data_IF_599560432738
#
_entry.id   IF_599560432738
#
_cell.length_a   1.000
_cell.length_b   1.000
_cell.length_c   1.000
_cell.angle_alpha   90.00
_cell.angle_beta   90.00
_cell.angle_gamma   90.00
#
_symmetry.space_group_name_H-M   'P 1'
#
loop_
_entity.id
_entity.type
_entity.pdbx_description
1 polymer ?
#
# COMPACT_ATOMS: atom_id res chain seq x y z
N UNK A 1 24.58 11.95 -56.88
CA UNK A 1 24.86 13.12 -55.75
C UNK A 1 23.25 13.14 -55.12
N UNK A 2 22.35 13.16 -55.11
CA UNK A 2 21.08 13.10 -54.70
C UNK A 2 20.48 12.21 -53.37
N UNK A 3 21.22 10.87 -53.33
CA UNK A 3 21.50 9.54 -52.59
C UNK A 3 22.38 10.01 -50.83
N UNK A 4 23.43 11.04 -51.38
CA UNK A 4 24.37 11.52 -50.39
C UNK A 4 23.31 12.06 -49.04
N UNK A 5 22.85 13.08 -49.95
CA UNK A 5 22.50 14.37 -49.09
C UNK A 5 20.65 13.62 -48.27
N UNK A 6 20.35 13.23 -49.29
CA UNK A 6 19.00 12.05 -48.51
C UNK A 6 19.60 11.46 -46.57
N UNK A 7 20.77 10.74 -47.00
CA UNK A 7 21.26 10.17 -45.65
C UNK A 7 21.61 10.64 -44.67
N UNK A 8 22.23 12.00 -44.85
CA UNK A 8 23.12 12.67 -43.73
C UNK A 8 21.59 13.64 -42.96
N UNK A 9 21.00 13.92 -44.26
CA UNK A 9 19.42 14.39 -43.52
C UNK A 9 18.55 13.70 -42.46
N UNK A 10 18.68 12.50 -43.13
CA UNK A 10 17.94 11.59 -41.96
C UNK A 10 18.58 11.32 -40.56
N UNK A 11 19.84 11.09 -40.80
CA UNK A 11 20.84 10.90 -39.58
C UNK A 11 20.70 11.82 -38.68
N UNK A 12 20.71 13.17 -39.44
CA UNK A 12 20.68 14.39 -38.47
C UNK A 12 19.63 14.19 -37.30
N UNK A 13 18.14 14.18 -38.27
CA UNK A 13 17.05 13.68 -37.68
C UNK A 13 16.75 12.89 -36.34
N UNK A 14 17.58 11.66 -36.69
CA UNK A 14 17.56 10.40 -35.85
C UNK A 14 18.63 11.07 -34.54
N UNK A 15 19.53 12.04 -34.55
CA UNK A 15 20.12 12.19 -33.89
C UNK A 15 19.34 12.81 -32.90
N UNK A 16 18.39 14.06 -33.24
CA UNK A 16 17.44 15.52 -33.13
C UNK A 16 16.78 14.61 -32.18
N UNK A 17 15.98 13.31 -32.85
CA UNK A 17 14.89 12.90 -31.40
C UNK A 17 15.76 12.48 -30.88
N UNK A 18 16.45 10.93 -30.78
CA UNK A 18 17.20 10.51 -29.64
C UNK A 18 17.41 11.57 -28.68
N UNK A 19 18.25 13.03 -28.90
CA UNK A 19 18.51 13.55 -27.67
C UNK A 19 17.54 14.29 -27.27
N UNK A 20 16.09 14.65 -28.27
CA UNK A 20 14.92 15.02 -27.91
C UNK A 20 14.53 14.24 -26.42
N UNK A 21 14.53 12.85 -26.96
CA UNK A 21 13.98 11.71 -25.89
C UNK A 21 15.00 12.02 -25.11
N UNK A 22 16.33 11.76 -25.12
CA UNK A 22 17.25 11.43 -23.15
C UNK A 22 16.73 13.06 -22.84
N UNK A 23 16.95 13.88 -23.23
CA UNK A 23 16.63 15.41 -22.74
C UNK A 23 15.09 15.24 -21.86
N UNK A 24 13.85 14.82 -22.77
CA UNK A 24 13.03 14.53 -21.84
C UNK A 24 12.89 13.24 -20.84
N UNK A 25 13.06 12.03 -21.06
CA UNK A 25 12.91 11.19 -20.08
C UNK A 25 14.32 10.97 -19.36
N UNK A 26 15.66 11.68 -19.47
CA UNK A 26 16.36 11.59 -18.14
C UNK A 26 16.32 12.26 -16.96
N UNK A 27 15.45 13.32 -16.38
CA UNK A 27 15.04 13.81 -15.23
C UNK A 27 14.20 12.34 -14.78
N UNK A 28 13.41 12.30 -15.64
CA UNK A 28 11.83 11.76 -15.52
C UNK A 28 12.77 10.47 -14.69
N UNK A 29 13.39 10.07 -15.13
CA UNK A 29 14.16 8.58 -15.01
C UNK A 29 15.09 8.62 -13.97
N UNK A 30 16.01 9.69 -13.60
CA UNK A 30 16.97 9.99 -12.58
C UNK A 30 15.69 10.29 -11.16
N UNK A 31 14.78 10.74 -11.01
CA UNK A 31 13.42 11.58 -10.17
C UNK A 31 13.31 9.75 -9.77
N UNK A 32 12.64 8.56 -10.94
CA UNK A 32 12.51 7.58 -10.43
C UNK A 32 13.33 6.71 -9.96
N UNK A 33 14.86 7.21 -10.18
CA UNK A 33 15.55 6.65 -9.16
C UNK A 33 15.66 6.62 -7.94
N UNK A 34 15.85 8.26 -7.76
CA UNK A 34 15.82 8.63 -6.52
C UNK A 34 14.58 8.39 -5.84
N UNK A 35 13.46 8.16 -6.36
CA UNK A 35 12.57 7.80 -5.28
C UNK A 35 12.35 6.69 -5.06
N UNK A 36 12.77 5.94 -6.20
CA UNK A 36 12.93 4.32 -5.57
C UNK A 36 13.88 3.80 -4.12
N UNK A 37 15.15 4.73 -4.53
CA UNK A 37 16.22 4.53 -3.19
C UNK A 37 15.48 5.01 -2.05
N UNK A 38 15.31 6.60 -1.61
CA UNK A 38 14.89 6.68 -1.09
C UNK A 38 13.82 6.08 -0.10
N UNK A 39 12.61 5.76 -1.26
CA UNK A 39 11.23 5.24 -1.26
C UNK A 39 11.37 3.78 -0.46
N UNK A 40 12.86 2.67 -0.80
CA UNK A 40 13.01 1.65 -0.78
C UNK A 40 13.54 1.57 1.05
N UNK A 41 14.69 2.60 1.43
CA UNK A 41 15.08 3.27 2.55
C UNK A 41 14.14 3.52 3.58
N UNK A 42 13.04 4.01 3.12
CA UNK A 42 12.14 4.66 4.08
C UNK A 42 10.85 3.68 4.47
N UNK A 43 10.87 2.46 3.48
CA UNK A 43 9.53 1.74 3.76
C UNK A 43 10.60 0.79 4.47
N UNK A 44 12.12 0.35 4.38
CA UNK A 44 12.91 -0.56 5.18
C UNK A 44 12.75 0.00 6.82
N UNK A 45 12.98 1.37 6.71
CA UNK A 45 13.00 2.04 8.18
C UNK A 45 11.79 2.06 8.74
N UNK A 46 10.60 2.06 8.17
CA UNK A 46 9.37 2.25 8.80
C UNK A 46 9.12 0.70 9.25
N UNK A 47 9.01 -0.56 8.48
CA UNK A 47 9.55 -1.64 8.91
C UNK A 47 10.09 -1.96 10.03
N UNK A 48 11.19 -1.70 10.11
CA UNK A 48 12.02 -1.96 10.87
C UNK A 48 11.64 -1.86 12.39
N UNK A 49 11.55 -0.34 12.65
CA UNK A 49 10.75 0.40 13.17
C UNK A 49 9.30 -0.42 14.38
N UNK A 50 8.43 -0.85 13.22
CA UNK A 50 7.66 -1.47 13.84
C UNK A 50 8.16 -3.29 14.19
N UNK A 51 8.75 -3.84 13.60
CA UNK A 51 9.30 -4.43 14.20
C UNK A 51 9.96 -4.83 15.15
N UNK A 52 10.70 -3.63 15.69
CA UNK A 52 10.98 -3.42 17.05
C UNK A 52 10.36 -3.35 18.33
N UNK A 53 8.62 -2.57 18.18
CA UNK A 53 8.26 -2.45 18.98
C UNK A 53 7.58 -3.93 19.28
N UNK A 54 7.07 -4.28 17.75
CA UNK A 54 5.97 -5.42 18.24
C UNK A 54 5.99 -7.00 18.35
N UNK A 55 7.74 -7.32 18.35
CA UNK A 55 8.20 -8.11 18.01
C UNK A 55 8.82 -8.57 19.38
N UNK A 56 8.27 -7.81 20.30
CA UNK A 56 8.65 -8.05 21.92
C UNK A 56 7.60 -8.74 22.75
N UNK A 57 6.10 -8.58 21.65
CA UNK A 57 4.90 -9.63 22.36
C UNK A 57 4.43 -10.57 22.06
N UNK A 58 4.37 -10.77 20.56
CA UNK A 58 4.12 -12.10 19.71
C UNK A 58 5.08 -12.02 18.37
N UNK A 59 6.04 -12.89 18.32
CA UNK A 59 7.34 -13.25 16.83
C UNK A 59 6.47 -13.63 15.93
N UNK A 60 5.31 -14.43 15.99
CA UNK A 60 4.94 -14.92 15.10
C UNK A 60 3.73 -13.83 13.97
N UNK A 61 3.23 -13.09 14.73
CA UNK A 61 1.71 -11.94 14.30
C UNK A 61 2.86 -10.75 13.83
N UNK A 62 4.46 -10.54 14.65
CA UNK A 62 4.69 -9.50 13.93
C UNK A 62 5.96 -9.42 12.55
N UNK A 63 6.15 -10.70 12.61
CA UNK A 63 6.33 -10.90 11.21
C UNK A 63 5.47 -11.41 10.32
N UNK A 64 4.29 -11.61 10.50
CA UNK A 64 3.04 -11.66 9.46
C UNK A 64 2.91 -10.49 9.24
N UNK A 65 2.91 -9.37 10.09
CA UNK A 65 2.09 -7.96 9.86
C UNK A 65 3.75 -7.46 9.25
N UNK A 66 4.56 -7.36 9.69
CA UNK A 66 5.88 -6.66 9.10
C UNK A 66 6.05 -7.35 7.38
N UNK A 67 6.22 -8.25 7.05
CA UNK A 67 5.59 -9.16 5.85
C UNK A 67 4.94 -8.67 5.15
N UNK A 68 3.52 -7.98 5.61
CA UNK A 68 1.94 -7.82 4.61
C UNK A 68 2.22 -6.36 4.28
N UNK A 69 2.82 -5.35 5.54
CA UNK A 69 3.04 -4.54 5.49
C UNK A 69 4.24 -3.49 4.00
N UNK A 70 5.23 -4.24 4.78
CA UNK A 70 5.97 -4.26 3.69
C UNK A 70 5.65 -4.63 2.14
N UNK A 71 5.51 -5.41 1.81
CA UNK A 71 5.21 -5.99 0.61
C UNK A 71 4.07 -5.57 -0.05
N UNK A 72 3.31 -5.01 0.55
CA UNK A 72 2.12 -3.59 0.38
C UNK A 72 2.76 -1.92 -0.65
N UNK A 73 3.71 -1.58 0.63
CA UNK A 73 4.38 -0.39 0.44
C UNK A 73 5.49 -0.57 -0.34
N UNK A 74 5.86 -1.58 -0.69
CA UNK A 74 6.89 -1.79 -2.14
C UNK A 74 6.33 -2.04 -3.44
N UNK A 75 4.80 -2.82 -3.16
CA UNK A 75 3.99 -2.65 -4.57
C UNK A 75 3.55 -1.62 -4.57
N UNK A 76 3.05 -0.72 -4.15
CA UNK A 76 2.81 0.88 -3.93
C UNK A 76 4.07 1.63 -4.74
N UNK A 77 5.53 1.48 -3.92
CA UNK A 77 6.40 2.18 -4.50
C UNK A 77 6.94 1.69 -5.80
N UNK A 78 6.59 0.58 -6.34
CA UNK A 78 7.01 0.10 -7.83
C UNK A 78 6.03 0.86 -8.41
N UNK A 79 4.63 0.93 -8.24
CA UNK A 79 4.05 1.06 -9.00
C UNK A 79 3.89 2.84 -9.58
N UNK A 80 4.39 3.74 -8.44
CA UNK A 80 4.39 4.91 -8.21
C UNK A 80 6.01 5.25 -8.99
N UNK A 81 6.68 4.35 -8.65
CA UNK A 81 8.22 4.77 -9.63
C UNK A 81 7.76 4.53 -11.24
N UNK A 82 7.10 3.60 -11.37
CA UNK A 82 6.63 2.73 -12.76
C UNK A 82 5.52 4.28 -13.58
N UNK A 83 5.10 4.76 -13.00
CA UNK A 83 4.10 5.98 -13.12
C UNK A 83 5.13 7.22 -13.61
N UNK A 84 5.92 7.27 -12.85
CA UNK A 84 7.00 8.51 -12.94
C UNK A 84 8.02 8.55 -14.64
N UNK A 85 8.04 7.21 -15.16
CA UNK A 85 8.60 6.54 -16.22
C UNK A 85 7.66 7.13 -17.42
N UNK A 86 6.41 7.05 -17.00
CA UNK A 86 5.87 6.56 -18.09
C UNK A 86 4.61 5.73 -18.28
N UNK A 87 5.30 4.62 -17.74
CA UNK A 87 4.59 3.18 -17.99
C UNK A 87 2.69 3.64 -17.39
N UNK A 88 2.09 2.64 -17.95
CA UNK A 88 0.85 2.76 -18.04
C UNK A 88 0.41 2.15 -16.44
N UNK A 89 -0.11 2.68 -15.21
CA UNK A 89 -0.12 2.40 -14.28
C UNK A 89 -1.90 1.79 -13.49
N UNK A 90 -2.36 2.58 -14.46
CA UNK A 90 -3.82 2.25 -14.22
C UNK A 90 -4.80 1.00 -14.11
N UNK A 91 -3.99 -0.10 -14.74
CA UNK A 91 -4.33 -1.86 -14.53
C UNK A 91 -4.17 -1.90 -13.32
N UNK A 92 -2.68 -1.97 -13.48
CA UNK A 92 -2.23 -2.02 -11.95
C UNK A 92 -3.09 -1.65 -10.70
N UNK A 93 -3.76 -0.54 -11.09
CA UNK A 93 -4.36 -0.04 -9.78
C UNK A 93 -5.51 -0.55 -9.62
N UNK A 94 -6.13 -0.70 -10.66
CA UNK A 94 -7.65 -1.58 -10.85
C UNK A 94 -7.73 -2.87 -10.25
N UNK A 95 -6.44 -3.69 -10.52
CA UNK A 95 -6.14 -5.13 -10.11
C UNK A 95 -5.90 -5.21 -8.49
N UNK A 96 -5.23 -3.90 -7.46
CA UNK A 96 -4.97 -4.15 -6.61
C UNK A 96 -6.39 -3.73 -5.76
N UNK A 97 -7.19 -2.94 -6.54
CA UNK A 97 -8.48 -2.49 -5.89
C UNK A 97 -9.22 -3.37 -5.76
N UNK A 98 -9.54 -4.08 -6.90
CA UNK A 98 -10.05 -5.20 -6.88
C UNK A 98 -9.91 -6.50 -5.92
N UNK A 99 -8.54 -6.50 -5.95
CA UNK A 99 -8.38 -7.52 -4.76
C UNK A 99 -7.94 -6.81 -3.47
N UNK A 100 -7.53 -5.67 -3.05
CA UNK A 100 -8.46 -4.70 -1.52
C UNK A 100 -9.99 -5.17 -1.74
N UNK A 101 -11.01 -5.03 -2.63
CA UNK A 101 -12.13 -5.35 -2.30
C UNK A 101 -12.58 -6.51 -2.03
N UNK A 102 -12.14 -7.46 -2.76
CA UNK A 102 -12.27 -9.05 -2.33
C UNK A 102 -12.04 -9.28 -1.35
N UNK A 103 -11.18 -9.24 -0.60
CA UNK A 103 -10.63 -8.84 0.90
C UNK A 103 -11.04 -8.32 1.80
N UNK A 104 -11.50 -7.14 1.28
CA UNK A 104 -12.41 -6.20 2.38
C UNK A 104 -14.24 -7.31 2.61
N UNK A 105 -14.77 -7.38 1.44
CA UNK A 105 -15.97 -8.56 1.62
C UNK A 105 -15.31 -9.97 2.80
N UNK A 106 -14.37 -10.43 2.31
CA UNK A 106 -13.86 -11.94 2.90
C UNK A 106 -13.65 -11.33 4.59
N UNK A 107 -12.98 -9.90 4.97
CA UNK A 107 -13.35 -9.53 6.84
C UNK A 107 -14.51 -8.59 7.16
N UNK A 108 -15.88 -8.71 5.78
CA UNK A 108 -16.83 -7.83 6.40
C UNK A 108 -17.33 -8.12 7.98
N UNK A 109 -16.80 -9.14 8.18
CA UNK A 109 -18.03 -9.55 9.38
C UNK A 109 -17.24 -9.64 10.60
N UNK A 110 -15.89 -9.55 10.28
CA UNK A 110 -15.14 -9.40 11.26
C UNK A 110 -14.29 -7.98 11.42
N UNK A 111 -14.67 -6.97 10.54
CA UNK A 111 -14.34 -5.67 10.84
C UNK A 111 -15.70 -4.58 11.17
N UNK A 112 -17.06 -5.32 11.56
CA UNK A 112 -17.73 -4.88 11.67
C UNK A 112 -18.10 -5.32 13.56
N UNK A 113 -17.85 -6.88 13.62
CA UNK A 113 -17.68 -6.80 14.73
C UNK A 113 -16.66 -6.14 15.82
N UNK A 114 -15.30 -5.69 15.16
CA UNK A 114 -14.09 -4.73 15.23
C UNK A 114 -14.84 -3.51 15.63
N UNK A 115 -15.76 -2.86 14.63
CA UNK A 115 -16.47 -1.91 14.60
C UNK A 115 -17.38 -1.42 16.02
N UNK A 116 -17.94 -2.46 16.18
CA UNK A 116 -19.11 -2.88 17.15
C UNK A 116 -18.23 -2.57 18.74
N UNK A 117 -17.23 -3.21 18.99
CA UNK A 117 -16.35 -3.49 20.03
C UNK A 117 -15.57 -2.25 20.07
N UNK A 118 -15.42 -1.31 19.50
CA UNK A 118 -14.65 0.39 19.36
C UNK A 118 -15.66 0.93 20.32
N UNK A 119 -16.61 0.87 19.38
CA UNK A 119 -18.19 1.77 19.56
C UNK A 119 -18.05 1.32 20.71
N UNK A 120 -18.78 0.28 21.62
CA UNK A 120 -18.98 0.10 22.96
C UNK A 120 -17.78 0.87 23.80
N UNK A 121 -16.70 0.29 23.37
CA UNK A 121 -15.58 0.71 24.07
C UNK A 121 -15.25 2.51 24.67
N UNK A 122 -15.62 3.16 23.22
CA UNK A 122 -15.80 4.18 23.63
C UNK A 122 -17.01 5.20 23.85
N UNK A 123 -17.68 4.91 23.96
CA UNK A 123 -19.62 5.46 23.98
C UNK A 123 -19.91 4.58 25.55
N UNK A 124 -19.82 3.64 26.12
CA UNK A 124 -19.81 2.31 27.71
C UNK A 124 -21.30 2.60 27.38
N UNK A 125 -22.12 2.10 26.45
CA UNK A 125 -23.29 1.98 26.82
C UNK A 125 -23.77 1.15 27.99
N UNK A 126 -22.80 0.28 27.97
CA UNK A 126 -22.86 -0.86 29.80
C UNK A 126 -21.37 -0.82 29.95
N UNK A 127 -21.23 -1.44 31.06
CA UNK A 127 -19.92 -1.94 31.11
C UNK A 127 -19.60 -3.68 32.01
N UNK A 128 -18.36 -4.11 31.98
CA UNK A 128 -17.78 -5.28 32.57
C UNK A 128 -18.57 -5.24 34.06
N UNK A 129 -19.58 -5.83 34.46
CA UNK A 129 -20.13 -6.23 35.96
C UNK A 129 -21.68 -5.29 35.73
N UNK A 130 -21.90 -4.93 34.41
CA UNK A 130 -23.40 -4.70 34.71
C UNK A 130 -24.66 -5.72 34.20
N UNK A 131 -25.69 -5.38 34.19
CA UNK A 131 -26.84 -6.40 33.65
C UNK A 131 -27.76 -5.84 32.73
N UNK A 132 -27.29 -6.65 31.54
CA UNK A 132 -27.92 -6.11 30.40
C UNK A 132 -29.06 -7.47 30.18
N UNK A 133 -30.32 -6.85 29.13
CA UNK A 133 -31.07 -7.37 28.36
C UNK A 133 -30.58 -7.49 27.08
N UNK A 134 -30.21 -8.62 26.83
CA UNK A 134 -29.53 -9.22 24.80
C UNK A 134 -30.22 -9.83 24.58
N UNK A 135 -31.37 -9.42 23.27
CA UNK A 135 -31.95 -10.34 22.74
C UNK A 135 -32.97 -10.95 23.64
N UNK A 136 -33.38 -10.93 24.92
CA UNK A 136 -34.62 -11.11 25.95
C UNK A 136 -33.56 -12.33 26.84
N UNK A 137 -32.31 -12.32 27.09
CA UNK A 137 -31.32 -13.19 28.04
C UNK A 137 -30.90 -11.86 29.09
N UNK A 138 -31.07 -12.36 30.10
CA UNK A 138 -31.09 -11.43 31.22
C UNK A 138 -29.65 -12.15 31.45
N UNK A 139 -28.52 -11.03 31.89
CA UNK A 139 -27.13 -11.35 32.28
C UNK A 139 -26.32 -10.41 32.77
N UNK A 140 -25.37 -10.55 33.59
CA UNK A 140 -24.28 -9.79 33.43
C UNK A 140 -23.09 -9.57 32.93
N UNK A 141 -22.37 -8.68 32.41
CA UNK A 141 -21.61 -8.50 31.26
C UNK A 141 -20.26 -9.01 32.01
N UNK A 142 -19.06 -10.27 31.54
CA UNK A 142 -18.74 -10.82 31.92
C UNK A 142 -17.44 -10.19 31.32
N UNK A 143 -17.22 -10.03 29.97
CA UNK A 143 -16.09 -9.33 29.32
C UNK A 143 -16.75 -8.77 28.22
N UNK A 144 -15.75 -7.67 27.49
CA UNK A 144 -16.20 -6.92 26.33
C UNK A 144 -14.87 -7.53 25.46
N UNK A 145 -15.38 -8.50 24.36
CA UNK A 145 -14.05 -8.68 23.43
C UNK A 145 -14.31 -7.35 22.57
N UNK A 146 -13.29 -7.34 21.32
CA UNK A 146 -13.05 -6.38 20.76
C UNK A 146 -13.41 -7.05 18.98
N UNK A 147 -13.30 -8.41 18.95
CA UNK A 147 -13.35 -9.37 17.50
C UNK A 147 -14.83 -10.35 17.43
N UNK A 148 -15.31 -10.49 18.92
CA UNK A 148 -16.17 -11.48 18.70
C UNK A 148 -17.40 -10.89 19.74
#
# INVERSE_FOLDING_TARGET
MEDLFGAEGGASELMNQAVSLVMTYAPKVVLAIFTLIVGMWLINRFVGVLDNKLGKKDPTLNKFLCGLIGAILKILLLISVASMVGIATTSFIAIIGAAGLAVGLALQGSLANFAGGVLILIFKPFKVGDTIDAQGYLGSVREISILY
#
